data_IF_849394782357
#
_entry.id   IF_849394782357
#
_cell.length_a   1.000
_cell.length_b   1.000
_cell.length_c   1.000
_cell.angle_alpha   90.00
_cell.angle_beta   90.00
_cell.angle_gamma   90.00
#
_symmetry.space_group_name_H-M   'P 1'
#
loop_
_entity.id
_entity.type
_entity.pdbx_description
1 polymer ?
#
# COMPACT_ATOMS: atom_id res chain seq x y z
N UNK A 1 -12.54 -13.09 15.24
CA UNK A 1 -13.11 -12.28 16.11
C UNK A 1 -14.53 -11.80 15.43
N UNK A 2 -15.62 -11.86 15.09
CA UNK A 2 -16.78 -10.94 14.66
C UNK A 2 -16.62 -10.02 14.49
N UNK A 3 -16.49 -9.41 12.81
CA UNK A 3 -16.19 -7.92 13.08
C UNK A 3 -17.36 -7.24 13.50
N UNK A 4 -17.19 -5.65 13.93
CA UNK A 4 -18.62 -4.94 14.71
C UNK A 4 -18.93 -4.54 12.56
N UNK A 5 -19.76 -5.06 11.98
CA UNK A 5 -20.16 -4.49 10.96
C UNK A 5 -20.47 -2.41 11.19
N UNK A 6 -21.31 -1.92 11.98
CA UNK A 6 -21.56 -0.77 12.75
C UNK A 6 -20.21 0.02 13.10
N UNK A 7 -19.42 -0.40 13.53
CA UNK A 7 -17.88 0.03 13.29
C UNK A 7 -16.91 -0.10 11.82
N UNK A 8 -16.94 -0.92 11.36
CA UNK A 8 -16.81 -0.75 10.22
C UNK A 8 -17.19 0.58 9.36
N UNK A 9 -19.17 0.50 9.16
CA UNK A 9 -19.54 1.33 8.18
C UNK A 9 -19.38 2.63 8.76
N UNK A 10 -19.24 3.42 10.21
CA UNK A 10 -18.57 4.08 10.70
C UNK A 10 -17.45 4.77 10.56
N UNK A 11 -16.27 3.75 10.42
CA UNK A 11 -14.87 4.04 10.02
C UNK A 11 -14.76 4.19 8.41
N UNK A 12 -15.70 3.97 7.66
CA UNK A 12 -15.94 3.99 6.45
C UNK A 12 -16.66 5.46 5.80
N UNK A 13 -17.00 5.94 6.78
CA UNK A 13 -17.88 7.43 6.36
C UNK A 13 -16.30 8.29 7.08
N UNK A 14 -16.18 7.85 8.28
CA UNK A 14 -15.15 8.81 8.82
C UNK A 14 -14.02 8.82 7.84
N UNK A 15 -13.24 7.65 7.19
CA UNK A 15 -12.13 7.58 6.08
C UNK A 15 -12.71 8.71 4.64
N UNK A 16 -13.90 8.61 4.55
CA UNK A 16 -14.32 9.19 3.07
C UNK A 16 -15.01 10.47 3.19
N UNK A 17 -15.39 11.10 4.39
CA UNK A 17 -16.32 12.40 4.36
C UNK A 17 -15.60 13.07 5.58
N UNK A 18 -14.94 12.83 6.63
CA UNK A 18 -14.50 13.51 7.65
C UNK A 18 -13.41 14.38 7.62
N UNK A 19 -12.91 15.32 7.86
CA UNK A 19 -12.73 16.44 7.41
C UNK A 19 -11.71 16.90 8.98
N UNK A 20 -12.07 16.28 9.94
CA UNK A 20 -11.17 16.67 10.92
C UNK A 20 -11.61 18.43 11.14
N UNK A 21 -12.32 19.21 10.53
CA UNK A 21 -11.69 20.84 10.73
C UNK A 21 -10.82 21.23 9.99
N UNK A 22 -10.31 20.37 8.89
CA UNK A 22 -9.29 20.67 8.01
C UNK A 22 -8.92 21.59 6.98
N UNK A 23 -8.00 20.98 6.04
CA UNK A 23 -8.45 21.81 4.65
C UNK A 23 -8.93 21.76 3.65
N UNK A 24 -9.79 20.24 3.82
CA UNK A 24 -10.80 19.68 2.94
C UNK A 24 -10.80 18.34 2.78
N UNK A 25 -9.51 18.01 3.16
CA UNK A 25 -9.26 16.42 2.84
C UNK A 25 -9.62 15.88 3.66
N UNK A 26 -9.65 14.21 3.15
CA UNK A 26 -10.05 13.30 3.77
C UNK A 26 -9.34 11.99 4.10
N UNK A 27 -8.93 11.02 4.22
CA UNK A 27 -8.27 10.22 4.42
C UNK A 27 -8.14 9.11 3.04
N UNK A 28 -9.65 9.52 2.14
CA UNK A 28 -9.86 8.97 0.96
C UNK A 28 -9.04 9.95 -0.28
N UNK A 29 -8.66 11.20 0.50
CA UNK A 29 -8.20 12.11 -0.45
C UNK A 29 -6.77 11.68 -1.14
N UNK A 30 -5.82 10.56 -0.41
CA UNK A 30 -4.82 10.20 -0.59
C UNK A 30 -4.97 8.44 -0.54
N UNK A 31 -5.79 7.67 0.23
CA UNK A 31 -6.07 6.43 -0.11
C UNK A 31 -7.63 5.96 -0.53
N UNK A 32 -7.99 6.84 -2.06
CA UNK A 32 -9.33 6.49 -2.49
C UNK A 32 -9.80 4.98 -2.76
N UNK A 33 -11.09 4.84 -1.69
CA UNK A 33 -11.48 3.77 -1.54
C UNK A 33 -11.94 2.67 -3.28
N UNK A 34 -12.31 2.98 -3.72
CA UNK A 34 -12.02 2.22 -5.23
C UNK A 34 -10.29 2.88 -6.24
N UNK A 35 -9.78 2.85 -5.81
CA UNK A 35 -8.18 3.33 -6.41
C UNK A 35 -7.05 2.28 -5.15
N UNK A 36 -7.83 1.12 -4.98
CA UNK A 36 -6.70 0.33 -3.92
C UNK A 36 -6.34 0.58 -2.71
N UNK A 37 -6.85 1.84 -2.33
CA UNK A 37 -6.33 2.58 -1.31
C UNK A 37 -5.06 3.55 -1.11
N UNK A 38 -4.72 3.83 -2.42
CA UNK A 38 -3.32 4.92 -2.81
C UNK A 38 -3.64 5.70 -4.12
N UNK A 39 -2.37 6.16 -4.27
CA UNK A 39 -2.42 7.11 -5.61
C UNK A 39 -1.49 6.72 -6.48
N UNK A 40 -1.84 7.00 -7.66
CA UNK A 40 -0.80 7.57 -8.55
C UNK A 40 -1.01 8.13 -9.58
N UNK A 41 0.07 8.77 -10.37
CA UNK A 41 0.36 9.81 -11.56
C UNK A 41 -0.79 9.73 -12.68
N UNK A 42 -1.55 8.67 -12.63
CA UNK A 42 -2.83 8.51 -13.35
C UNK A 42 -3.83 8.85 -13.02
N UNK A 43 -4.32 8.40 -11.36
CA UNK A 43 -5.10 8.78 -10.87
C UNK A 43 -5.26 10.11 -10.42
N UNK A 44 -4.38 10.74 -10.06
CA UNK A 44 -3.67 12.27 -10.09
C UNK A 44 -4.56 13.44 -11.13
N UNK A 45 -4.38 12.66 -12.05
CA UNK A 45 -4.92 13.38 -13.66
C UNK A 45 -6.00 12.58 -13.71
N UNK A 46 -6.70 12.35 -13.14
CA UNK A 46 -8.26 12.46 -13.42
C UNK A 46 -9.23 13.37 -12.56
N UNK A 47 -8.22 13.89 -11.13
CA UNK A 47 -8.60 14.79 -10.23
C UNK A 47 -8.89 16.48 -10.61
N UNK A 48 -9.95 16.85 -10.58
CA UNK A 48 -10.53 18.38 -10.77
C UNK A 48 -8.93 19.29 -10.04
N UNK A 49 -9.14 20.07 -10.88
CA UNK A 49 -8.09 21.13 -10.38
C UNK A 49 -7.96 22.12 -8.99
N UNK A 50 -9.35 22.03 -8.29
CA UNK A 50 -9.59 22.39 -7.40
C UNK A 50 -10.09 21.47 -6.30
N UNK A 51 -9.49 19.76 -6.71
CA UNK A 51 -9.41 18.78 -5.38
C UNK A 51 -8.68 19.11 -4.28
N UNK A 52 -8.71 18.78 -2.69
CA UNK A 52 -8.20 19.17 -1.41
C UNK A 52 -6.95 18.05 -1.87
N UNK A 53 -6.32 17.17 -2.96
CA UNK A 53 -4.97 16.70 -2.48
C UNK A 53 -4.09 18.22 -3.03
N UNK A 54 -4.75 18.78 -4.26
CA UNK A 54 -3.72 20.18 -4.87
C UNK A 54 -3.63 21.14 -3.98
N UNK A 55 -4.50 21.03 -2.80
CA UNK A 55 -4.62 22.16 -1.87
C UNK A 55 -3.17 23.57 -1.50
N UNK A 56 -1.84 22.73 -1.66
CA UNK A 56 -1.24 23.48 -1.53
C UNK A 56 -0.73 24.30 -2.76
N UNK A 57 -1.24 24.19 -4.38
CA UNK A 57 -1.21 25.00 -5.30
C UNK A 57 -1.73 26.11 -5.26
N UNK A 58 -3.08 26.27 -4.24
CA UNK A 58 -4.46 27.15 -4.22
C UNK A 58 -4.73 28.20 -3.16
N UNK A 59 -3.24 27.71 -1.80
CA UNK A 59 -3.74 28.00 -0.75
C UNK A 59 -2.01 28.61 -0.28
N UNK A 60 -2.24 29.67 -0.01
CA UNK A 60 -0.51 30.36 -0.11
C UNK A 60 0.29 29.81 1.43
N UNK A 61 -1.36 29.49 2.57
CA UNK A 61 -0.51 29.23 3.76
C UNK A 61 -0.58 27.59 4.03
N UNK A 62 -0.61 26.88 2.74
CA UNK A 62 -0.46 25.50 2.43
C UNK A 62 0.73 25.21 1.29
N UNK A 63 1.40 26.05 1.19
CA UNK A 63 2.15 26.65 -0.49
C UNK A 63 3.50 25.36 0.04
N UNK A 64 3.85 24.87 1.17
CA UNK A 64 5.05 24.11 1.48
C UNK A 64 4.27 22.81 2.21
N UNK A 65 3.09 22.59 2.09
CA UNK A 65 2.32 21.53 2.55
C UNK A 65 2.87 19.98 1.89
N UNK A 66 3.11 20.58 0.15
CA UNK A 66 3.07 18.83 -0.82
C UNK A 66 4.16 20.00 -1.66
N UNK A 67 5.00 19.31 -2.48
CA UNK A 67 5.97 19.57 -3.67
C UNK A 67 4.31 19.01 -5.01
N UNK A 68 4.33 20.03 -5.58
CA UNK A 68 3.36 19.75 -6.66
C UNK A 68 3.56 19.08 -8.07
N UNK A 69 4.97 19.68 -8.50
CA UNK A 69 5.73 18.57 -9.30
C UNK A 69 5.75 17.15 -9.01
N UNK A 70 6.02 16.88 -7.94
CA UNK A 70 6.18 15.11 -7.75
C UNK A 70 5.35 14.70 -7.28
N UNK A 71 4.46 15.06 -6.57
CA UNK A 71 2.73 15.46 -6.59
C UNK A 71 2.03 14.87 -7.59
N UNK A 72 2.34 15.39 -8.58
CA UNK A 72 1.19 15.75 -10.20
C UNK A 72 2.22 14.36 -10.91
N UNK A 73 3.55 14.27 -10.51
CA UNK A 73 4.20 13.04 -11.90
C UNK A 73 4.91 12.10 -11.10
N UNK A 74 5.23 12.12 -10.37
CA UNK A 74 5.39 10.44 -9.33
C UNK A 74 4.07 10.35 -8.48
N UNK A 75 3.45 10.43 -7.61
CA UNK A 75 2.44 10.24 -6.69
C UNK A 75 2.99 10.43 -5.37
N UNK A 76 4.13 11.29 -4.88
CA UNK A 76 4.36 11.27 -3.74
C UNK A 76 3.90 12.41 -3.16
N UNK A 77 4.04 12.33 -1.90
CA UNK A 77 3.28 13.20 -0.35
C UNK A 77 4.75 13.78 -0.22
N UNK A 78 4.57 14.75 0.84
CA UNK A 78 5.24 15.33 1.67
C UNK A 78 5.20 14.52 3.12
N UNK A 79 6.23 13.91 3.72
CA UNK A 79 6.28 13.34 5.14
C UNK A 79 7.28 14.16 6.00
N UNK A 80 7.03 14.64 6.54
CA UNK A 80 7.94 14.99 7.92
C UNK A 80 8.35 13.72 9.11
N UNK A 81 8.93 12.75 8.50
CA UNK A 81 9.38 11.65 9.55
C UNK A 81 9.72 11.78 10.61
N UNK A 82 10.43 12.64 10.53
CA UNK A 82 11.94 13.13 12.05
C UNK A 82 10.99 14.23 12.52
N UNK A 83 9.81 14.44 12.37
CA UNK A 83 9.42 15.89 13.29
C UNK A 83 9.02 17.00 12.28
N UNK A 84 8.30 17.72 12.37
CA UNK A 84 8.28 19.20 11.88
C UNK A 84 9.14 20.25 11.78
N UNK A 85 10.28 20.20 12.79
CA UNK A 85 11.72 21.45 12.65
C UNK A 85 12.61 20.57 11.85
N UNK A 86 12.45 19.64 10.93
CA UNK A 86 13.53 18.78 10.24
C UNK A 86 12.34 18.74 8.38
N UNK A 87 13.52 18.78 7.23
CA UNK A 87 13.24 19.21 6.04
C UNK A 87 12.24 17.91 5.98
N UNK A 88 10.99 17.73 4.99
CA UNK A 88 10.45 16.31 4.61
C UNK A 88 10.75 15.86 3.39
N UNK A 89 10.75 14.76 3.99
CA UNK A 89 11.02 13.35 2.72
C UNK A 89 9.71 13.37 1.70
N UNK A 90 10.24 12.75 0.56
CA UNK A 90 8.96 12.76 -0.58
C UNK A 90 8.81 11.04 -0.80
N UNK A 91 7.50 11.06 -0.29
CA UNK A 91 7.33 9.02 -0.11
C UNK A 91 5.84 8.85 -0.98
N UNK A 92 5.65 7.75 -1.31
CA UNK A 92 4.48 7.21 -2.00
C UNK A 92 3.64 7.12 -0.38
N UNK A 93 2.22 7.09 -1.27
CA UNK A 93 1.08 6.45 0.23
C UNK A 93 1.37 4.92 0.05
N UNK A 94 1.38 4.20 1.14
CA UNK A 94 1.11 2.97 1.15
C UNK A 94 -0.12 2.52 0.81
N UNK A 95 -0.50 1.25 0.09
CA UNK A 95 -1.50 0.93 0.45
C UNK A 95 -2.49 0.33 1.59
N UNK A 96 -3.68 0.30 1.95
CA UNK A 96 -4.11 -0.09 3.20
C UNK A 96 -4.55 -1.75 3.35
N UNK A 97 -4.31 -2.28 2.13
CA UNK A 97 -5.04 -3.72 2.45
C UNK A 97 -4.08 -4.74 3.25
N UNK A 98 -4.26 -5.68 3.77
CA UNK A 98 -3.89 -6.68 4.38
C UNK A 98 -3.36 -6.09 5.64
N UNK A 99 -3.67 -5.11 6.51
CA UNK A 99 -2.91 -4.10 7.64
C UNK A 99 -3.23 -5.46 9.32
N UNK A 100 -4.40 -5.94 8.83
CA UNK A 100 -4.65 -7.21 10.02
C UNK A 100 -3.25 -8.10 10.01
N UNK A 101 -2.76 -8.22 9.25
CA UNK A 101 -1.62 -9.63 8.72
C UNK A 101 -0.23 -8.58 8.88
N UNK A 102 -0.22 -7.27 7.77
CA UNK A 102 1.18 -7.24 7.92
C UNK A 102 2.41 -5.66 8.65
N UNK A 103 1.16 -5.85 9.56
CA UNK A 103 2.05 -4.64 10.52
C UNK A 103 2.08 -5.18 12.13
N UNK A 104 2.54 -6.43 12.18
CA UNK A 104 3.02 -7.03 12.99
C UNK A 104 4.22 -5.88 14.41
N UNK A 105 4.08 -6.15 15.50
CA UNK A 105 5.42 -5.18 16.74
C UNK A 105 6.55 -5.75 15.30
N UNK A 106 7.73 -4.72 15.39
CA UNK A 106 8.82 -4.81 15.06
C UNK A 106 9.45 -5.17 16.47
N UNK A 107 11.04 -6.17 15.95
CA UNK A 107 12.14 -5.92 16.70
C UNK A 107 12.83 -5.08 16.68
N UNK A 108 12.88 -3.82 16.78
CA UNK A 108 13.28 -2.51 16.66
C UNK A 108 13.34 -2.02 18.31
N UNK A 109 14.02 -1.05 18.34
CA UNK A 109 14.18 -0.16 19.78
C UNK A 109 12.90 1.07 19.80
N UNK A 110 12.22 2.01 18.96
CA UNK A 110 11.45 2.17 19.30
C UNK A 110 10.12 1.70 19.30
N UNK A 111 9.07 1.98 20.47
CA UNK A 111 7.82 1.56 20.62
C UNK A 111 7.04 1.44 19.15
N UNK A 112 7.00 0.16 18.27
CA UNK A 112 6.29 0.03 17.31
C UNK A 112 5.20 -1.09 17.73
N UNK A 113 4.28 -1.04 18.78
CA UNK A 113 2.97 -1.84 18.37
C UNK A 113 2.31 -2.52 16.98
N UNK A 114 2.75 -1.31 15.91
CA UNK A 114 2.42 -1.61 14.57
C UNK A 114 3.33 -0.67 13.68
N UNK A 115 4.18 -2.21 13.06
CA UNK A 115 4.99 -1.71 12.17
C UNK A 115 4.08 -0.73 10.35
N UNK A 116 3.99 0.30 10.80
CA UNK A 116 3.48 1.09 9.79
C UNK A 116 3.80 2.34 9.38
N UNK A 117 3.71 2.85 7.96
CA UNK A 117 4.65 3.55 7.55
C UNK A 117 5.84 2.82 6.82
N UNK A 118 6.14 3.36 5.85
CA UNK A 118 7.50 3.12 4.97
C UNK A 118 8.58 2.57 6.04
N UNK A 119 9.06 2.85 7.41
CA UNK A 119 9.64 2.73 7.86
C UNK A 119 9.59 2.15 9.73
N UNK A 120 8.28 2.22 9.58
CA UNK A 120 7.57 1.63 10.80
C UNK A 120 7.59 3.13 11.66
N UNK A 121 7.57 3.95 11.04
CA UNK A 121 7.99 5.70 11.54
C UNK A 121 5.95 6.68 11.64
N UNK A 122 5.41 5.73 11.18
CA UNK A 122 4.02 6.24 10.60
C UNK A 122 3.28 7.25 12.40
N UNK A 123 3.29 6.24 12.97
CA UNK A 123 2.68 6.39 14.59
C UNK A 123 3.15 6.87 15.63
N UNK A 124 2.75 8.18 15.86
CA UNK A 124 2.93 8.92 17.10
C UNK A 124 2.22 7.77 18.85
N UNK A 125 3.61 8.00 19.49
CA UNK A 125 3.26 7.73 20.32
C UNK A 125 3.16 6.52 20.51
N UNK A 126 2.70 5.38 20.84
CA UNK A 126 3.14 3.70 21.44
C UNK A 126 3.16 3.40 19.73
N UNK A 127 3.44 4.25 18.33
CA UNK A 127 3.11 3.29 17.02
C UNK A 127 2.07 2.84 16.59
N UNK A 128 0.94 2.89 17.53
CA UNK A 128 -0.15 1.86 16.76
C UNK A 128 -0.75 2.40 15.11
N UNK A 129 -1.71 1.44 14.75
CA UNK A 129 -2.46 1.91 13.75
C UNK A 129 -3.17 2.93 14.17
N UNK A 130 -3.99 2.92 15.32
CA UNK A 130 -5.11 3.54 15.61
C UNK A 130 -4.32 4.87 15.31
N UNK A 131 -3.18 5.24 16.39
CA UNK A 131 -2.57 6.28 16.53
C UNK A 131 -1.96 7.29 15.22
N UNK A 132 -1.71 6.62 14.53
CA UNK A 132 -1.45 6.69 12.85
C UNK A 132 -2.48 7.46 12.50
N UNK A 133 -3.60 7.57 12.43
CA UNK A 133 -4.62 8.38 12.30
C UNK A 133 -4.47 9.49 12.63
N UNK A 134 -4.27 9.96 13.78
CA UNK A 134 -3.99 11.35 14.60
C UNK A 134 -2.71 11.94 13.75
N UNK A 135 -1.20 11.58 13.47
CA UNK A 135 -0.04 11.62 12.58
C UNK A 135 -0.98 12.47 11.24
N UNK A 136 -1.61 11.38 10.51
CA UNK A 136 -1.79 11.32 9.37
C UNK A 136 -2.63 13.15 9.27
N UNK A 137 -3.64 12.99 10.38
CA UNK A 137 -4.36 13.99 10.51
C UNK A 137 -3.86 15.51 10.76
N UNK A 138 -2.32 15.50 11.60
CA UNK A 138 -1.71 16.40 11.57
C UNK A 138 -0.82 16.90 10.59
N UNK A 139 -0.41 15.68 10.15
CA UNK A 139 0.64 16.03 8.76
C UNK A 139 -0.40 16.47 7.55
N UNK A 140 -1.20 16.42 7.50
CA UNK A 140 -2.43 16.66 5.64
C UNK A 140 -3.21 17.84 6.19
N UNK A 141 -3.95 17.70 7.32
CA UNK A 141 -5.28 18.26 6.97
C UNK A 141 -4.94 19.22 7.18
N UNK A 142 -3.82 19.95 7.91
CA UNK A 142 -3.85 21.22 8.48
C UNK A 142 -4.10 22.33 7.39
N UNK A 143 -4.85 23.65 7.83
CA UNK A 143 -4.95 24.83 7.49
C UNK A 143 -3.84 25.75 7.80
N UNK A 144 -2.79 25.81 8.06
CA UNK A 144 -1.58 26.19 7.69
C UNK A 144 -0.19 25.49 8.20
N UNK A 145 0.77 25.64 7.87
CA UNK A 145 2.06 24.77 8.03
C UNK A 145 2.29 25.26 9.53
N UNK A 146 1.49 26.03 10.35
CA UNK A 146 1.69 26.36 11.88
C UNK A 146 1.11 24.83 12.61
N UNK A 147 0.12 24.25 11.97
CA UNK A 147 -0.34 22.33 12.28
C UNK A 147 -1.12 22.78 13.88
N UNK A 148 -1.46 23.95 14.32
CA UNK A 148 -2.13 23.75 15.83
C UNK A 148 -3.36 22.81 15.61
N UNK A 149 -3.07 21.85 16.39
CA UNK A 149 -4.05 20.94 17.10
C UNK A 149 -4.91 21.26 18.40
N UNK A 150 -6.04 21.30 18.21
CA UNK A 150 -7.12 21.11 19.23
C UNK A 150 -7.92 19.76 19.80
N UNK A 151 -8.51 19.68 20.84
CA UNK A 151 -9.19 18.65 20.82
C UNK A 151 -10.50 18.64 20.29
N UNK A 152 -11.23 17.41 20.24
CA UNK A 152 -12.37 17.52 19.69
C UNK A 152 -13.50 18.51 20.24
N UNK A 153 -13.62 18.38 21.91
CA UNK A 153 -14.43 19.41 22.69
C UNK A 153 -14.36 20.64 22.71
N UNK A 154 -13.00 21.23 21.67
CA UNK A 154 -12.42 22.53 22.46
C UNK A 154 -12.30 22.86 21.05
N UNK A 155 -12.68 22.38 19.76
CA UNK A 155 -12.01 23.36 18.53
C UNK A 155 -13.12 24.08 18.42
N UNK A 156 -11.96 25.77 18.05
CA UNK A 156 -12.51 26.72 17.03
C UNK A 156 -11.35 26.92 15.84
N UNK A 157 -11.89 26.90 14.51
CA UNK A 157 -11.65 27.22 13.58
C UNK A 157 -10.67 28.59 13.69
N UNK A 158 -11.00 29.30 14.52
CA UNK A 158 -10.52 30.90 14.54
C UNK A 158 -8.81 30.37 14.71
N UNK A 159 -8.65 29.11 15.68
CA UNK A 159 -7.64 28.97 16.89
C UNK A 159 -7.06 27.96 16.56
N UNK A 160 -7.31 27.05 15.99
CA UNK A 160 -6.63 25.74 15.38
C UNK A 160 -6.74 25.60 14.15
N UNK A 161 -5.98 24.81 13.52
CA UNK A 161 -5.74 24.35 11.75
C UNK A 161 -6.67 23.26 11.82
N UNK A 162 -7.05 22.12 12.64
CA UNK A 162 -7.52 20.87 13.21
C UNK A 162 -8.39 20.58 14.07
N UNK A 163 -8.75 19.71 14.70
CA UNK A 163 -9.40 19.20 15.21
C UNK A 163 -8.52 17.40 15.46
N UNK A 164 -8.29 17.19 16.48
CA UNK A 164 -7.54 15.80 16.72
C UNK A 164 -9.05 14.82 16.94
N UNK A 165 -8.80 13.89 15.58
CA UNK A 165 -10.07 12.41 16.31
C UNK A 165 -10.32 11.79 18.11
N UNK A 166 -11.48 11.89 17.75
CA UNK A 166 -12.20 11.47 19.24
C UNK A 166 -11.60 9.91 19.15
N UNK A 167 -11.57 9.19 20.24
CA UNK A 167 -11.17 7.71 21.32
C UNK A 167 -12.31 7.14 20.58
N UNK A 168 -13.26 7.13 20.31
CA UNK A 168 -14.44 6.55 19.24
C UNK A 168 -14.29 6.52 17.86
N UNK A 169 -13.98 7.68 17.58
CA UNK A 169 -13.27 7.83 15.88
C UNK A 169 -12.29 7.15 15.52
N UNK A 170 -11.20 6.97 16.38
CA UNK A 170 -9.97 6.67 15.88
C UNK A 170 -10.33 4.90 16.08
N UNK A 171 -10.97 4.32 16.87
CA UNK A 171 -11.69 3.05 16.95
C UNK A 171 -12.17 2.84 15.76
N UNK A 172 -13.49 3.46 14.94
CA UNK A 172 -14.00 2.91 14.51
C UNK A 172 -13.09 3.16 12.69
N UNK A 173 -12.56 4.03 12.56
CA UNK A 173 -10.77 4.20 11.63
C UNK A 173 -10.06 3.32 11.98
N UNK A 174 -9.84 2.36 12.97
CA UNK A 174 -8.45 1.54 12.76
C UNK A 174 -9.89 0.22 12.62
N UNK A 175 -11.31 -0.23 12.69
CA UNK A 175 -11.68 -1.33 12.37
C UNK A 175 -11.55 -1.64 10.88
N UNK A 176 -12.13 -0.53 10.28
CA UNK A 176 -12.25 -0.12 8.77
C UNK A 176 -11.01 -0.55 8.33
N UNK A 177 -9.80 0.19 8.81
CA UNK A 177 -8.61 -0.36 7.92
C UNK A 177 -8.28 -1.71 8.14
N UNK A 178 -8.36 -2.21 9.19
CA UNK A 178 -8.32 -3.82 9.48
C UNK A 178 -9.43 -4.75 9.02
N UNK A 179 -10.41 -4.19 8.45
CA UNK A 179 -11.00 -4.34 7.70
C UNK A 179 -10.79 -4.49 6.38
N UNK A 180 -9.61 -4.06 5.73
CA UNK A 180 -9.20 -4.02 4.24
C UNK A 180 -8.09 -5.55 4.06
N UNK A 181 -8.27 -5.98 2.93
CA UNK A 181 -7.92 -6.92 1.82
C UNK A 181 -7.86 -8.58 3.31
N UNK A 182 -7.15 -9.03 3.07
CA UNK A 182 -7.02 -10.48 3.41
C UNK A 182 -7.27 -10.52 5.00
N UNK A 183 -7.96 -11.28 5.61
CA UNK A 183 -7.78 -11.72 7.49
C UNK A 183 -7.20 -12.58 7.82
N UNK A 184 -6.78 -13.25 6.89
CA UNK A 184 -5.36 -14.55 7.47
C UNK A 184 -4.42 -14.48 6.36
N UNK A 185 -3.01 -15.11 7.12
CA UNK A 185 -2.20 -15.63 6.09
C UNK A 185 -2.48 -16.73 4.52
N UNK A 186 -2.16 -16.49 3.74
CA UNK A 186 -2.50 -17.45 2.26
C UNK A 186 -0.84 -19.10 3.06
N UNK A 187 -0.91 -19.91 2.09
CA UNK A 187 0.14 -20.17 2.08
C UNK A 187 0.84 -20.64 0.82
N UNK A 188 1.53 -20.33 0.11
CA UNK A 188 2.64 -20.53 -0.55
C UNK A 188 3.97 -21.19 -0.55
N UNK A 189 4.25 -21.44 0.74
CA UNK A 189 5.82 -21.86 0.91
C UNK A 189 5.89 -23.31 0.65
N UNK A 190 6.27 -23.59 -0.63
CA UNK A 190 6.72 -24.93 -1.62
C UNK A 190 7.09 -26.24 0.23
N UNK A 191 6.24 -26.99 -0.07
CA UNK A 191 6.16 -28.23 0.91
C UNK A 191 6.23 -27.75 2.53
N UNK A 192 5.80 -26.45 2.66
CA UNK A 192 5.57 -26.49 3.93
C UNK A 192 4.98 -27.31 5.00
N UNK A 193 5.30 -27.62 6.25
CA UNK A 193 4.54 -28.09 7.07
C UNK A 193 3.26 -28.00 7.61
N UNK A 194 2.61 -26.87 7.32
CA UNK A 194 1.41 -25.49 7.19
C UNK A 194 0.51 -26.52 6.55
N UNK A 195 -0.65 -26.92 7.47
CA UNK A 195 -1.69 -27.50 6.18
C UNK A 195 -2.36 -26.07 4.90
N UNK A 196 -2.60 -26.69 3.88
CA UNK A 196 -3.11 -25.44 2.76
C UNK A 196 -2.36 -25.05 1.95
N UNK A 197 -1.53 -25.54 1.60
CA UNK A 197 -0.22 -25.22 0.74
C UNK A 197 -1.40 -24.88 -0.82
N UNK A 198 -0.75 -23.35 -0.93
CA UNK A 198 -1.45 -23.19 -2.40
C UNK A 198 -0.78 -23.80 -3.51
N UNK A 199 -1.25 -24.47 -4.41
CA UNK A 199 -0.89 -25.26 -5.25
C UNK A 199 -1.49 -24.35 -6.89
N UNK A 200 -0.74 -23.96 -7.32
CA UNK A 200 -1.23 -22.62 -8.66
C UNK A 200 -1.50 -24.08 -9.57
N UNK A 201 -2.45 -23.69 -10.98
CA UNK A 201 -2.51 -24.56 -11.70
C UNK A 201 -1.92 -24.52 -13.22
N UNK A 202 -1.48 -23.21 -12.53
CA UNK A 202 -0.63 -22.73 -14.17
C UNK A 202 0.44 -22.86 -14.13
N UNK A 203 1.35 -23.51 -14.87
CA UNK A 203 3.00 -23.78 -14.59
C UNK A 203 3.59 -22.54 -14.84
N UNK A 204 3.58 -21.28 -15.45
CA UNK A 204 4.57 -20.35 -15.07
C UNK A 204 4.21 -19.59 -13.45
N UNK A 205 2.87 -19.49 -13.13
CA UNK A 205 2.55 -19.18 -11.81
C UNK A 205 3.39 -20.31 -10.98
N UNK A 206 2.88 -21.48 -11.03
CA UNK A 206 3.51 -22.41 -10.05
C UNK A 206 5.22 -22.03 -9.63
N UNK A 207 5.91 -21.87 -10.84
CA UNK A 207 7.55 -22.16 -10.49
C UNK A 207 7.80 -20.86 -9.95
N UNK A 208 7.02 -19.99 -10.67
CA UNK A 208 7.16 -18.37 -9.89
C UNK A 208 7.12 -18.25 -8.56
N UNK A 209 6.17 -19.52 -7.90
CA UNK A 209 6.18 -19.44 -6.70
C UNK A 209 7.23 -20.08 -5.94
N UNK A 210 8.33 -21.26 -6.81
CA UNK A 210 9.10 -21.96 -6.26
C UNK A 210 10.57 -20.86 -6.15
N UNK A 211 10.52 -20.07 -7.37
CA UNK A 211 11.46 -19.44 -7.91
C UNK A 211 11.47 -18.21 -6.40
N UNK A 212 10.33 -18.12 -6.18
CA UNK A 212 10.56 -16.87 -5.30
C UNK A 212 11.23 -16.69 -4.06
N UNK A 213 11.00 -18.56 -3.46
CA UNK A 213 11.42 -19.38 -2.69
C UNK A 213 12.79 -19.92 -2.66
N UNK A 214 13.16 -20.10 -3.47
CA UNK A 214 14.75 -20.73 -4.05
C UNK A 214 15.47 -19.31 -3.72
N UNK A 215 17.02 -20.08 -3.12
CA UNK A 215 18.37 -19.18 -3.46
C UNK A 215 18.95 -19.19 -4.75
N UNK A 216 18.56 -18.03 -5.52
CA UNK A 216 19.23 -17.68 -6.88
C UNK A 216 20.22 -16.64 -7.05
N UNK A 217 21.27 -17.26 -6.98
CA UNK A 217 21.75 -16.15 -7.31
C UNK A 217 22.96 -14.81 -6.30
N UNK A 218 22.28 -15.03 -5.32
CA UNK A 218 22.68 -14.18 -4.16
C UNK A 218 23.13 -14.86 -2.72
N UNK A 219 24.10 -14.87 -1.97
CA UNK A 219 24.69 -15.90 -0.79
C UNK A 219 23.68 -15.99 0.11
N UNK A 220 22.46 -17.23 0.10
CA UNK A 220 21.86 -17.88 0.80
C UNK A 220 20.41 -16.21 0.63
N UNK A 221 20.18 -16.03 -0.14
CA UNK A 221 19.46 -14.78 -0.39
C UNK A 221 18.15 -15.26 -1.19
N UNK A 222 16.66 -15.60 -0.85
CA UNK A 222 15.50 -15.92 -1.67
C UNK A 222 14.58 -15.06 -1.44
N UNK A 223 13.77 -14.43 -2.51
CA UNK A 223 12.61 -13.40 -1.92
C UNK A 223 11.82 -13.43 -0.68
N UNK A 224 11.50 -14.99 -0.31
CA UNK A 224 10.79 -15.35 0.55
C UNK A 224 11.96 -15.12 2.03
N UNK A 225 13.18 -14.84 2.25
CA UNK A 225 13.96 -15.03 3.38
C UNK A 225 13.40 -13.14 4.04
N UNK A 226 13.13 -12.09 3.19
CA UNK A 226 12.20 -10.82 3.33
C UNK A 226 11.04 -11.17 3.44
N UNK A 227 10.40 -11.55 2.29
CA UNK A 227 9.28 -11.62 2.41
C UNK A 227 8.40 -13.27 2.78
N UNK A 228 8.13 -13.43 4.15
CA UNK A 228 8.25 -14.83 4.08
C UNK A 228 6.90 -15.20 3.86
N UNK A 229 6.48 -16.05 3.00
CA UNK A 229 4.73 -16.58 2.16
C UNK A 229 4.62 -15.38 1.50
N UNK A 230 5.28 -14.37 0.92
CA UNK A 230 4.83 -13.05 0.34
C UNK A 230 4.10 -11.84 1.75
N UNK A 231 4.78 -12.28 2.86
CA UNK A 231 3.86 -11.20 3.68
C UNK A 231 4.78 -10.47 4.10
N UNK A 232 4.82 -9.32 5.29
CA UNK A 232 5.34 -8.57 5.45
C UNK A 232 6.67 -9.29 6.95
N UNK A 233 6.35 -10.21 7.40
CA UNK A 233 6.84 -10.21 9.00
C UNK A 233 7.43 -11.76 8.88
N UNK A 234 8.69 -11.51 9.77
CA UNK A 234 9.96 -12.42 9.75
C UNK A 234 8.99 -13.81 10.48
N UNK A 235 10.26 -14.85 10.96
CA UNK A 235 9.69 -16.41 10.91
C UNK A 235 9.33 -16.39 12.35
N UNK A 236 9.04 -15.37 13.18
CA UNK A 236 8.91 -15.44 14.76
C UNK A 236 7.32 -14.31 14.91
N UNK A 237 6.47 -13.75 13.32
CA UNK A 237 5.59 -13.49 13.31
C UNK A 237 6.25 -11.43 13.31
N UNK A 238 7.36 -10.76 13.87
CA UNK A 238 7.90 -9.83 13.82
C UNK A 238 8.01 -8.99 12.26
N UNK A 239 7.43 -7.76 12.16
CA UNK A 239 7.65 -6.55 11.16
C UNK A 239 9.11 -6.63 10.94
N UNK A 240 9.80 -6.41 10.17
CA UNK A 240 11.10 -5.90 9.68
C UNK A 240 11.48 -5.04 8.97
N UNK A 241 12.53 -4.38 8.92
CA UNK A 241 13.44 -3.08 8.56
C UNK A 241 14.70 -3.35 7.45
N UNK A 242 14.71 -3.01 6.39
CA UNK A 242 15.70 -3.50 5.42
C UNK A 242 16.45 -2.18 4.28
N UNK A 243 17.62 -1.90 4.04
CA UNK A 243 18.50 -0.90 2.98
C UNK A 243 18.29 -2.08 2.24
N UNK A 244 17.52 -1.91 1.46
CA UNK A 244 17.35 -2.50 -0.23
C UNK A 244 17.94 -1.54 -1.21
N UNK A 245 18.77 -0.69 -0.89
CA UNK A 245 19.20 0.72 -2.28
C UNK A 245 18.26 0.94 -2.38
N UNK A 246 16.50 1.07 -2.68
CA UNK A 246 15.98 1.64 -3.13
C UNK A 246 16.25 3.42 -2.98
N UNK A 247 16.51 3.73 -2.09
CA UNK A 247 16.71 5.22 -1.83
C UNK A 247 17.94 5.67 -2.16
N UNK A 248 18.89 5.08 -3.41
CA UNK A 248 20.18 5.20 -3.68
C UNK A 248 19.66 5.13 -5.19
N UNK A 249 18.73 4.54 -6.09
CA UNK A 249 18.05 4.49 -7.20
C UNK A 249 18.17 6.33 -7.68
N UNK A 250 18.75 6.09 -8.99
CA UNK A 250 18.70 7.32 -10.06
C UNK A 250 17.64 7.88 -10.25
N UNK A 251 16.31 7.22 -9.81
CA UNK A 251 15.09 8.35 -10.07
C UNK A 251 14.97 8.48 -8.59
N UNK A 252 15.41 8.24 -7.62
CA UNK A 252 15.03 9.13 -6.37
C UNK A 252 14.09 10.41 -6.50
N UNK A 253 13.17 10.73 -5.79
CA UNK A 253 13.06 12.02 -5.54
C UNK A 253 13.80 13.22 -5.35
N UNK A 254 15.20 13.06 -4.74
CA UNK A 254 16.63 14.12 -4.70
C UNK A 254 17.11 14.33 -5.78
N UNK A 255 16.99 13.36 -6.76
CA UNK A 255 17.29 13.62 -8.24
C UNK A 255 16.43 14.03 -9.57
N UNK A 256 15.01 14.50 -8.76
CA UNK A 256 13.92 14.54 -9.52
C UNK A 256 14.08 16.44 -9.56
N UNK A 257 14.46 16.37 -8.27
CA UNK A 257 14.12 18.39 -7.96
C UNK A 257 15.32 18.40 -7.03
N UNK A 258 16.96 18.47 -7.92
CA UNK A 258 18.18 18.71 -7.08
C UNK A 258 18.15 20.04 -5.86
N UNK A 259 19.09 19.83 -4.72
CA UNK A 259 18.82 20.59 -3.98
C UNK A 259 17.52 21.23 -3.05
N UNK A 260 16.64 20.76 -3.33
CA UNK A 260 15.43 21.24 -2.73
C UNK A 260 14.87 19.80 -2.37
N UNK A 261 14.76 18.31 -2.44
CA UNK A 261 14.49 17.63 -1.88
C UNK A 261 15.68 16.84 -0.92
N UNK A 262 15.54 16.38 0.28
CA UNK A 262 16.62 15.49 1.00
C UNK A 262 16.78 14.34 0.88
N UNK A 263 17.50 13.57 0.65
CA UNK A 263 17.46 11.59 0.44
C UNK A 263 16.44 11.22 1.47
N UNK A 264 15.85 10.58 1.01
CA UNK A 264 14.66 9.43 2.37
C UNK A 264 16.00 8.58 3.26
N UNK A 265 16.74 8.77 4.30
CA UNK A 265 17.31 8.03 4.76
C UNK A 265 16.57 6.93 5.82
N UNK A 266 15.26 6.87 5.28
CA UNK A 266 14.41 5.99 6.16
C UNK A 266 13.87 6.90 7.66
N UNK A 267 13.81 6.36 9.24
CA UNK A 267 13.64 7.20 9.78
C UNK A 267 14.36 6.76 10.97
N UNK A 268 14.69 8.67 11.67
CA UNK A 268 15.95 8.62 12.54
C UNK A 268 16.36 9.92 12.32
N UNK A 269 16.56 10.68 13.51
CA UNK A 269 17.09 11.83 13.57
C UNK A 269 18.52 12.29 13.06
N UNK A 270 19.51 11.27 12.66
CA UNK A 270 20.53 11.64 12.77
C UNK A 270 21.03 11.56 11.35
N UNK A 271 21.68 12.22 10.75
CA UNK A 271 22.07 12.26 9.21
C UNK A 271 23.19 11.36 9.38
N UNK A 272 22.87 9.92 8.58
CA UNK A 272 23.80 9.16 8.56
C UNK A 272 24.90 9.37 7.33
N UNK A 273 24.33 9.73 6.27
CA UNK A 273 24.88 10.03 4.92
C UNK A 273 24.70 11.12 4.53
N UNK A 274 25.58 11.51 3.53
CA UNK A 274 25.63 13.20 2.47
C UNK A 274 26.70 12.15 1.51
N UNK A 275 25.52 11.91 0.44
CA UNK A 275 26.09 11.55 -0.60
C UNK A 275 26.70 12.40 -1.92
N UNK A 276 27.22 12.17 -3.04
CA UNK A 276 27.03 12.98 -4.22
C UNK A 276 26.28 12.74 -5.13
N UNK A 277 25.47 13.77 -5.68
CA UNK A 277 24.24 13.94 -6.42
C UNK A 277 24.74 13.53 -7.73
N UNK A 278 25.96 13.84 -8.33
CA UNK A 278 26.64 13.55 -9.14
C UNK A 278 26.12 11.96 -9.34
N UNK A 279 27.14 11.46 -8.49
CA UNK A 279 27.40 9.85 -8.07
C UNK A 279 25.88 9.06 -8.17
N UNK A 280 25.01 9.47 -7.95
CA UNK A 280 23.80 8.58 -7.88
C UNK A 280 22.78 9.49 -8.49
N UNK A 281 22.66 10.58 -9.01
CA UNK A 281 21.17 11.00 -10.23
C UNK A 281 22.39 11.09 -11.42
N UNK A 282 23.36 11.13 -11.78
CA UNK A 282 24.47 10.88 -13.28
C UNK A 282 24.25 12.31 -13.47
N UNK A 283 23.79 13.49 -12.44
CA UNK A 283 24.06 14.79 -13.21
C UNK A 283 25.40 15.47 -13.06
N UNK A 284 25.63 16.48 -14.35
CA UNK A 284 26.46 17.01 -15.07
C UNK A 284 27.22 17.67 -13.30
N UNK A 285 26.23 18.55 -13.08
CA UNK A 285 26.98 19.51 -11.68
C UNK A 285 26.86 18.68 -10.56
N UNK A 286 28.03 18.46 -9.51
CA UNK A 286 27.58 17.41 -8.00
C UNK A 286 26.81 18.38 -7.05
N UNK A 287 25.95 17.96 -6.25
CA UNK A 287 24.90 18.56 -5.30
C UNK A 287 25.20 17.76 -4.42
N UNK A 288 24.71 17.80 -2.79
CA UNK A 288 25.06 17.05 -1.62
C UNK A 288 23.28 16.49 -1.81
N UNK A 289 23.57 15.39 -1.31
CA UNK A 289 22.15 14.27 -0.83
C UNK A 289 22.64 13.94 0.24
N UNK A 290 21.69 14.52 1.15
CA UNK A 290 21.68 14.54 2.87
C UNK A 290 20.41 13.62 3.56
N UNK A 291 20.65 12.11 3.68
CA UNK A 291 20.37 10.85 4.12
C UNK A 291 19.75 11.11 5.32
N UNK A 292 18.84 11.18 6.24
CA UNK A 292 18.54 11.17 7.47
C UNK A 292 17.88 9.94 7.86
N UNK A 293 18.00 9.22 9.10
CA UNK A 293 17.81 8.15 9.26
C UNK A 293 18.70 6.70 9.11
N UNK A 294 18.20 5.71 9.27
CA UNK A 294 19.09 4.24 9.28
C UNK A 294 19.29 3.53 8.14
N UNK A 295 19.02 4.22 7.18
CA UNK A 295 18.78 3.69 5.74
C UNK A 295 17.53 2.57 5.59
N UNK A 296 16.80 2.20 6.48
CA UNK A 296 16.00 1.17 6.56
C UNK A 296 14.66 1.32 6.67
N UNK A 297 13.69 0.57 5.27
CA UNK A 297 12.29 0.77 5.43
C UNK A 297 11.76 -0.95 5.75
N UNK A 298 10.37 -0.35 6.24
CA UNK A 298 9.48 -1.69 6.29
C UNK A 298 9.29 -2.37 5.00
N UNK A 299 9.36 -4.09 5.68
CA UNK A 299 9.23 -4.70 4.64
C UNK A 299 7.38 -5.08 4.28
N UNK A 300 7.34 -4.38 2.85
CA UNK A 300 5.63 -4.08 2.81
C UNK A 300 4.95 -6.06 2.52
N UNK A 301 4.06 -6.56 2.82
CA UNK A 301 3.43 -7.23 1.90
C UNK A 301 3.64 -7.28 0.62
N UNK A 302 3.46 -8.74 -0.44
CA UNK A 302 3.57 -8.60 -1.75
C UNK A 302 2.46 -9.47 -1.98
N UNK A 303 1.75 -9.69 -1.14
CA UNK A 303 0.36 -10.26 -1.81
C UNK A 303 -0.60 -9.57 -2.48
N UNK A 304 -0.59 -8.29 -1.93
CA UNK A 304 -1.61 -7.40 -2.70
C UNK A 304 -1.02 -6.13 -3.47
N UNK A 305 0.26 -6.37 -3.74
CA UNK A 305 1.60 -5.32 -4.44
C UNK A 305 0.74 -5.22 -5.75
N UNK A 306 0.48 -6.17 -6.55
CA UNK A 306 0.27 -5.90 -8.45
C UNK A 306 -0.48 -5.33 -8.50
N UNK A 307 -1.37 -4.27 -8.24
CA UNK A 307 -2.02 -3.17 -8.25
C UNK A 307 -2.25 -1.77 -7.19
N UNK A 308 -0.64 -2.15 -6.45
CA UNK A 308 -0.35 -0.70 -5.67
C UNK A 308 0.44 0.02 -5.92
N UNK A 309 0.90 -0.12 -7.59
CA UNK A 309 2.01 0.44 -8.30
C UNK A 309 1.91 1.90 -8.39
N UNK A 310 3.05 2.80 -8.39
CA UNK A 310 4.05 2.31 -8.32
C UNK A 310 4.57 1.75 -7.47
N UNK A 311 6.18 1.64 -7.22
CA UNK A 311 6.81 0.70 -6.55
C UNK A 311 7.90 1.21 -5.47
N UNK A 312 8.18 0.64 -4.20
CA UNK A 312 9.22 1.18 -3.35
C UNK A 312 8.55 2.26 -2.06
N UNK A 313 8.88 2.70 -1.61
CA UNK A 313 8.68 3.75 -0.69
C UNK A 313 8.77 5.32 -1.61
N UNK A 314 9.23 5.62 -2.80
CA UNK A 314 9.09 6.91 -3.81
C UNK A 314 9.02 6.78 -4.90
N UNK A 315 8.09 5.16 -5.30
CA UNK A 315 7.81 5.03 -6.85
C UNK A 315 8.73 5.68 -7.59
N UNK A 316 9.94 4.47 -7.59
CA UNK A 316 11.27 4.83 -8.73
C UNK A 316 10.73 3.92 -9.91
N UNK A 317 9.72 2.43 -9.68
CA UNK A 317 9.42 1.73 -10.47
C UNK A 317 7.95 1.42 -10.68
N UNK A 318 7.83 1.25 -11.85
CA UNK A 318 5.58 1.70 -12.06
C UNK A 318 5.00 0.26 -12.32
N UNK A 319 5.92 -1.23 -12.36
CA UNK A 319 5.52 -2.29 -12.77
C UNK A 319 5.73 -3.07 -11.90
N UNK A 320 4.70 -4.50 -11.52
CA UNK A 320 5.53 -5.39 -10.56
C UNK A 320 6.60 -5.98 -11.10
N UNK A 321 6.48 -5.90 -12.33
CA UNK A 321 7.92 -6.76 -13.29
C UNK A 321 9.06 -5.89 -12.79
N UNK A 322 8.88 -4.29 -13.00
CA UNK A 322 9.64 -3.70 -12.94
C UNK A 322 10.63 -3.87 -11.47
N UNK A 323 9.63 -3.70 -10.20
CA UNK A 323 10.12 -4.21 -9.01
C UNK A 323 10.71 -5.38 -8.58
N UNK A 324 10.18 -6.56 -9.36
CA UNK A 324 11.00 -7.92 -9.55
C UNK A 324 12.45 -7.27 -10.46
N UNK A 325 12.77 -6.61 -11.14
CA UNK A 325 13.99 -6.75 -12.27
C UNK A 325 14.82 -6.06 -11.05
N UNK A 326 14.47 -5.27 -9.88
CA UNK A 326 15.19 -3.56 -9.32
C UNK A 326 16.11 -5.15 -8.47
N UNK A 327 15.96 -5.86 -7.95
CA UNK A 327 16.81 -6.71 -7.15
C UNK A 327 17.47 -7.42 -8.32
N UNK A 328 17.97 -7.17 -9.58
CA UNK A 328 19.13 -7.41 -10.29
C UNK A 328 19.88 -6.26 -10.52
N UNK A 329 19.81 -5.08 -10.04
CA UNK A 329 20.20 -4.10 -10.44
C UNK A 329 20.97 -3.59 -9.59
N UNK A 330 22.32 -2.58 -9.80
CA UNK A 330 23.61 -2.17 -9.14
C UNK A 330 23.01 -1.57 -7.55
N UNK A 331 21.97 -0.93 -7.39
CA UNK A 331 21.16 -0.45 -6.70
C UNK A 331 20.96 -1.25 -5.15
N UNK A 332 20.00 -2.52 -5.88
CA UNK A 332 20.16 -3.53 -4.49
C UNK A 332 21.47 -4.07 -4.52
N UNK A 333 22.07 -4.49 -5.28
CA UNK A 333 23.54 -5.11 -5.56
C UNK A 333 24.42 -4.21 -4.15
N UNK A 334 24.39 -2.54 -4.04
CA UNK A 334 25.35 -1.93 -3.46
C UNK A 334 24.70 -1.91 -1.87
N UNK A 335 23.38 -2.54 -1.60
CA UNK A 335 22.58 -2.35 -0.36
C UNK A 335 22.82 -3.32 0.79
N UNK A 336 22.84 -2.45 2.24
CA UNK A 336 23.04 -3.71 3.30
C UNK A 336 22.86 -5.18 2.87
N UNK A 337 21.26 -5.11 2.83
CA UNK A 337 20.40 -6.30 2.42
C UNK A 337 21.29 -7.46 1.30
N UNK A 338 21.68 -6.86 0.46
CA UNK A 338 22.05 -7.53 -0.53
C UNK A 338 23.38 -7.97 -0.40
N UNK A 339 24.53 -7.55 0.54
CA UNK A 339 25.60 -7.93 1.00
C UNK A 339 26.98 -7.79 -0.40
N UNK A 340 26.54 -6.67 -1.67
CA UNK A 340 27.47 -6.99 -2.28
C UNK A 340 26.80 -7.37 -3.96
N UNK A 341 26.15 -8.53 -3.29
CA UNK A 341 25.32 -9.23 -4.49
C UNK A 341 23.94 -9.57 -4.91
N UNK A 342 23.59 -9.20 -6.21
CA UNK A 342 21.90 -8.92 -6.44
C UNK A 342 21.77 -10.28 -6.99
N UNK A 343 20.48 -10.50 -7.04
CA UNK A 343 19.60 -11.70 -7.80
C UNK A 343 20.01 -12.12 -9.25
N UNK A 344 20.47 -12.93 -9.42
CA UNK A 344 20.63 -13.82 -11.30
C UNK A 344 19.63 -14.47 -11.29
N UNK A 345 18.65 -13.76 -11.84
CA UNK A 345 17.57 -14.20 -12.36
C UNK A 345 17.78 -14.08 -14.51
N UNK A 346 17.17 -15.30 -14.58
CA UNK A 346 16.56 -14.49 -16.58
C UNK A 346 15.32 -13.97 -16.63
N UNK A 347 15.23 -13.10 -17.82
CA UNK A 347 14.28 -12.10 -17.96
C UNK A 347 12.63 -13.31 -17.68
N UNK A 348 12.56 -14.59 -17.89
CA UNK A 348 11.48 -15.05 -17.91
C UNK A 348 11.21 -15.16 -16.22
N UNK A 349 12.28 -15.65 -15.74
CA UNK A 349 12.07 -16.00 -14.24
C UNK A 349 11.95 -15.31 -13.36
N UNK A 350 12.19 -13.80 -13.89
CA UNK A 350 11.76 -12.17 -13.25
C UNK A 350 10.14 -12.11 -13.50
N UNK A 351 9.70 -12.73 -14.81
CA UNK A 351 8.42 -12.39 -15.47
C UNK A 351 7.51 -13.92 -14.99
N UNK A 352 8.03 -14.68 -14.23
CA UNK A 352 7.22 -15.47 -14.03
C UNK A 352 7.03 -15.13 -11.96
N UNK A 353 8.29 -15.31 -11.37
CA UNK A 353 8.10 -14.37 -10.44
C UNK A 353 6.87 -12.88 -10.57
N UNK A 354 6.97 -12.18 -11.01
CA UNK A 354 5.64 -11.39 -11.17
C UNK A 354 4.35 -11.78 -11.22
N UNK A 355 4.46 -12.88 -12.27
CA UNK A 355 2.98 -13.25 -12.41
C UNK A 355 2.18 -14.30 -11.04
N UNK A 356 3.46 -14.81 -10.67
CA UNK A 356 3.13 -15.18 -8.83
C UNK A 356 2.83 -13.84 -8.12
N UNK A 357 3.16 -13.41 -8.17
CA UNK A 357 2.70 -11.71 -7.35
C UNK A 357 1.59 -11.26 -7.77
N UNK A 358 1.20 -11.35 -9.06
CA UNK A 358 -0.07 -11.07 -9.56
C UNK A 358 -1.21 -12.04 -9.33
N UNK A 359 -0.96 -13.22 -9.68
CA UNK A 359 -1.78 -14.41 -8.81
C UNK A 359 -2.32 -14.29 -7.31
N UNK A 360 -1.31 -14.03 -6.95
CA UNK A 360 -1.64 -14.24 -5.10
C UNK A 360 -2.64 -12.98 -5.23
N UNK A 361 -2.55 -11.30 -5.46
CA UNK A 361 -2.84 -10.23 -5.40
C UNK A 361 -4.50 -10.59 -5.97
N UNK A 362 -4.58 -11.12 -6.89
CA UNK A 362 -5.64 -11.49 -7.60
C UNK A 362 -6.76 -12.17 -7.14
N UNK A 363 -6.27 -13.02 -6.15
CA UNK A 363 -7.07 -13.79 -5.10
C UNK A 363 -7.22 -12.77 -3.73
N UNK A 364 -6.44 -12.34 -3.24
CA UNK A 364 -6.62 -11.55 -2.56
C UNK A 364 -7.80 -10.41 -2.75
N UNK A 365 -8.08 -9.75 -4.02
CA UNK A 365 -8.92 -8.67 -4.58
C UNK A 365 -9.88 -9.88 -4.59
N UNK A 366 -10.06 -10.93 -4.98
CA UNK A 366 -11.36 -11.95 -5.19
C UNK A 366 -12.07 -11.88 -3.68
N UNK A 367 -10.91 -12.01 -2.62
CA UNK A 367 -11.51 -12.39 -1.34
C UNK A 367 -11.83 -11.26 -0.60
N UNK A 368 -11.70 -9.93 -0.83
CA UNK A 368 -11.29 -8.54 -0.61
C UNK A 368 -12.85 -8.09 -1.02
N UNK A 369 -12.69 -8.36 -2.32
CA UNK A 369 -14.31 -7.89 -2.72
C UNK A 369 -15.51 -9.27 -2.83
N UNK A 370 -15.34 -9.91 -2.40
CA UNK A 370 -16.60 -11.27 -1.34
C UNK A 370 -16.98 -10.37 0.31
N UNK A 371 -16.16 -9.86 0.67
CA UNK A 371 -16.22 -9.42 2.24
C UNK A 371 -16.91 -8.11 2.26
N UNK A 372 -16.65 -7.04 1.04
CA UNK A 372 -17.58 -6.00 0.56
C UNK A 372 -18.77 -6.36 0.43
N UNK A 373 -18.84 -7.41 -0.71
CA UNK A 373 -20.25 -7.69 -0.85
C UNK A 373 -20.84 -8.44 0.34
N UNK A 374 -20.36 -9.05 0.78
CA UNK A 374 -20.94 -9.77 2.40
C UNK A 374 -21.53 -8.24 3.35
N UNK A 375 -20.32 -7.08 3.27
CA UNK A 375 -20.88 -6.45 4.29
C UNK A 375 -22.44 -5.54 3.70
N UNK A 376 -22.78 -5.25 2.63
CA UNK A 376 -23.26 -4.55 1.65
C UNK A 376 -24.36 -5.59 2.00
N UNK A 377 -25.00 -6.84 2.20
CA UNK A 377 -25.88 -7.76 2.53
C UNK A 377 -26.27 -7.54 3.58
N UNK A 378 -25.55 -7.32 4.64
CA UNK A 378 -25.80 -7.06 6.03
C UNK A 378 -26.13 -5.69 6.49
N UNK A 379 -25.89 -4.85 5.79
CA UNK A 379 -25.29 -3.24 6.18
C UNK A 379 -26.71 -2.62 4.79
N UNK A 380 -27.45 -3.29 4.18
CA UNK A 380 -28.54 -2.78 3.00
C UNK A 380 -29.50 -2.01 3.76
N UNK A 381 -29.81 -2.43 4.83
CA UNK A 381 -30.89 -1.84 5.39
C UNK A 381 -30.67 -0.60 6.59
N UNK A 382 -29.82 -0.83 7.43
CA UNK A 382 -29.24 0.44 8.34
C UNK A 382 -28.12 1.73 7.82
N UNK A 383 -27.81 1.08 6.28
CA UNK A 383 -26.75 2.27 5.99
C UNK A 383 -26.88 2.57 4.72
N UNK A 384 -27.96 2.49 3.89
CA UNK A 384 -28.38 2.47 2.36
C UNK A 384 -27.30 3.18 2.00
N UNK A 385 -26.82 4.39 2.33
CA UNK A 385 -26.31 5.28 0.83
C UNK A 385 -24.18 4.87 0.92
N UNK A 386 -24.07 4.61 2.48
CA UNK A 386 -22.85 3.98 2.15
C UNK A 386 -22.77 2.48 2.24
N UNK A 387 -24.07 1.18 2.10
CA UNK A 387 -23.89 0.33 1.07
C UNK A 387 -23.62 0.17 0.02
N UNK A 388 -23.78 1.54 -1.13
CA UNK A 388 -23.35 1.31 -2.38
C UNK A 388 -22.33 1.94 -2.64
N UNK A 389 -21.68 2.53 -1.90
CA UNK A 389 -20.26 3.02 -1.94
C UNK A 389 -19.18 1.53 -1.56
N UNK A 390 -19.75 0.54 -0.65
CA UNK A 390 -19.54 -0.53 -0.44
C UNK A 390 -19.50 -1.39 -1.35
N UNK A 391 -20.66 -1.92 -2.62
CA UNK A 391 -20.63 -2.41 -3.49
C UNK A 391 -19.51 -1.77 -4.35
N UNK A 392 -19.60 -0.58 -4.69
CA UNK A 392 -18.30 0.16 -5.30
C UNK A 392 -17.21 -0.15 -5.19
N UNK A 393 -16.59 -0.23 -4.05
CA UNK A 393 -15.21 -0.91 -3.58
C UNK A 393 -14.92 -2.34 -4.07
N UNK A 394 -16.46 -3.48 -3.86
CA UNK A 394 -16.07 -4.55 -4.29
C UNK A 394 -16.05 -4.71 -5.59
N UNK A 395 -16.84 -3.81 -6.41
CA UNK A 395 -16.71 -3.90 -7.99
C UNK A 395 -15.63 -3.30 -8.49
N UNK A 396 -14.76 -1.98 -7.74
CA UNK A 396 -13.11 -2.00 -8.30
C UNK A 396 -12.40 -2.93 -7.75
N UNK A 397 -12.54 -3.81 -6.47
CA UNK A 397 -11.72 -4.99 -6.22
C UNK A 397 -11.63 -6.15 -7.53
N UNK A 398 -12.95 -6.65 -7.62
CA UNK A 398 -13.05 -7.22 -9.17
C UNK A 398 -12.75 -6.97 -10.08
N UNK A 399 -12.46 -5.79 -10.49
CA UNK A 399 -12.21 -5.03 -11.47
C UNK A 399 -10.42 -5.24 -11.43
N UNK A 400 -10.00 -4.88 -10.58
CA UNK A 400 -8.37 -5.16 -10.20
C UNK A 400 -7.72 -6.84 -10.31
N UNK A 401 -8.71 -7.40 -10.36
CA UNK A 401 -8.36 -8.90 -10.28
C UNK A 401 -8.16 -9.19 -11.78
N UNK A 402 -9.18 -8.97 -12.52
CA UNK A 402 -9.25 -8.85 -14.03
C UNK A 402 -7.92 -8.27 -14.33
N UNK A 403 -7.53 -6.42 -13.68
CA UNK A 403 -6.48 -5.97 -14.25
C UNK A 403 -4.79 -6.93 -14.28
N UNK A 404 -5.00 -7.12 -12.90
CA UNK A 404 -3.79 -7.64 -12.38
C UNK A 404 -3.70 -8.80 -13.10
N UNK A 405 -4.78 -9.72 -13.77
CA UNK A 405 -4.77 -11.26 -14.67
C UNK A 405 -4.09 -10.71 -15.99
N UNK A 406 -4.84 -9.57 -16.70
CA UNK A 406 -4.80 -9.50 -17.88
C UNK A 406 -3.46 -8.44 -18.27
N UNK A 407 -2.84 -7.94 -17.50
CA UNK A 407 -1.59 -7.26 -17.40
C UNK A 407 -0.49 -8.21 -17.33
N UNK A 408 -0.48 -9.68 -16.88
CA UNK A 408 0.71 -10.18 -17.11
C UNK A 408 1.84 -10.37 -18.21
N UNK A 409 2.62 -10.30 -18.38
CA UNK A 409 3.00 -10.29 -19.43
C UNK A 409 3.07 -11.81 -20.04
N UNK A 410 3.04 -12.75 -19.10
CA UNK A 410 3.14 -14.21 -19.40
C UNK A 410 0.70 -14.25 -19.80
N UNK A 411 1.07 -15.20 -20.49
CA UNK A 411 -0.80 -15.62 -20.64
C UNK A 411 -0.81 -17.00 -19.38
N UNK A 412 -1.10 -15.78 -18.50
CA UNK A 412 -1.63 -16.74 -17.06
C UNK A 412 -3.32 -16.98 -17.34
N UNK A 413 -3.24 -18.23 -16.73
CA UNK A 413 -4.78 -19.07 -17.08
C UNK A 413 -5.74 -18.71 -18.18
N UNK A 414 -4.72 -18.34 -19.34
CA UNK A 414 -5.40 -17.95 -20.78
C UNK A 414 -6.95 -19.38 -21.43
N UNK A 415 -6.13 -19.70 -21.01
CA UNK A 415 -7.41 -21.47 -21.52
C UNK A 415 -8.01 -21.82 -20.01
N UNK A 416 -8.36 -20.85 -19.18
CA UNK A 416 -9.45 -21.16 -18.14
C UNK A 416 -10.88 -20.54 -18.48
N UNK A 417 -11.89 -20.41 -17.86
CA UNK A 417 -13.10 -19.56 -17.61
C UNK A 417 -13.07 -18.35 -16.51
N UNK A 418 -11.99 -18.54 -15.66
CA UNK A 418 -11.50 -17.21 -14.50
C UNK A 418 -11.70 -16.07 -15.06
N UNK A 419 -11.00 -15.14 -15.85
CA UNK A 419 -11.35 -13.98 -17.02
C UNK A 419 -12.84 -13.54 -16.88
N UNK A 420 -13.61 -14.71 -17.76
CA UNK A 420 -14.98 -14.69 -18.30
C UNK A 420 -15.60 -14.66 -16.79
N UNK A 421 -15.41 -15.77 -15.72
CA UNK A 421 -16.52 -15.68 -14.60
C UNK A 421 -16.29 -14.53 -13.69
N UNK A 422 -14.79 -13.98 -14.03
CA UNK A 422 -14.62 -12.57 -12.92
C UNK A 422 -16.12 -10.95 -14.03
N UNK A 423 -15.45 -11.37 -15.26
CA UNK A 423 -16.58 -9.96 -15.84
C UNK A 423 -17.80 -10.87 -15.48
N UNK A 424 -18.29 -11.52 -15.55
CA UNK A 424 -19.53 -12.03 -14.61
C UNK A 424 -20.06 -11.43 -13.38
N UNK A 425 -18.91 -11.86 -12.48
CA UNK A 425 -19.14 -10.93 -11.47
C UNK A 425 -19.25 -9.55 -11.20
N UNK A 426 -18.21 -8.95 -12.06
CA UNK A 426 -18.41 -7.64 -12.13
C UNK A 426 -19.73 -7.28 -12.61
N UNK A 427 -20.19 -7.87 -13.59
CA UNK A 427 -21.60 -6.91 -14.11
C UNK A 427 -22.82 -7.21 -12.95
N UNK A 428 -22.62 -7.93 -12.23
CA UNK A 428 -23.50 -8.58 -11.25
C UNK A 428 -23.54 -7.28 -10.19
N UNK A 429 -22.46 -6.50 -9.92
CA UNK A 429 -21.93 -5.84 -9.05
C UNK A 429 -22.42 -4.57 -9.29
N UNK A 430 -21.93 -4.27 -10.69
CA UNK A 430 -22.30 -2.95 -11.45
C UNK A 430 -23.93 -2.97 -11.41
N UNK A 431 -24.77 -3.57 -11.48
CA UNK A 431 -25.93 -3.88 -11.31
C UNK A 431 -26.64 -3.51 -10.64
N UNK A 432 -25.85 -4.33 -9.32
CA UNK A 432 -26.46 -3.89 -7.84
C UNK A 432 -25.98 -2.36 -7.39
N UNK A 433 -25.37 -1.84 -8.27
CA UNK A 433 -25.18 -0.42 -7.98
C UNK A 433 -26.31 0.58 -8.38
N UNK A 434 -26.48 -0.05 -9.57
CA UNK A 434 -27.67 0.44 -10.08
C UNK A 434 -29.08 0.51 -9.28
N UNK A 435 -28.76 -0.89 -8.99
CA UNK A 435 -30.67 -0.75 -8.44
C UNK A 435 -29.69 -2.05 -7.41
N UNK A 436 -30.24 -2.22 -5.87
CA UNK A 436 -29.69 -3.03 -5.25
C UNK A 436 -31.02 -4.28 -5.15
N UNK A 437 -30.18 -5.52 -5.58
CA UNK A 437 -30.56 -6.66 -5.26
C UNK A 437 -29.54 -7.80 -4.75
N UNK A 438 -30.34 -8.63 -3.21
CA UNK A 438 -29.06 -9.18 -2.99
C UNK A 438 -28.45 -10.11 -3.36
N UNK A 439 -29.70 -10.84 -4.41
CA UNK A 439 -29.35 -12.04 -5.59
C UNK A 439 -28.05 -11.44 -5.99
N UNK A 440 -28.04 -10.48 -6.73
CA UNK A 440 -26.71 -10.07 -7.31
C UNK A 440 -25.00 -10.38 -6.45
N UNK A 441 -24.77 -9.94 -5.25
CA UNK A 441 -24.14 -10.12 -4.76
C UNK A 441 -23.78 -11.50 -4.13
N UNK A 442 -24.62 -12.51 -4.05
CA UNK A 442 -24.53 -14.03 -3.92
C UNK A 442 -24.46 -14.57 -5.36
N UNK A 443 -24.17 -14.32 -6.49
CA UNK A 443 -23.89 -14.28 -7.98
C UNK A 443 -22.43 -14.22 -7.85
N UNK A 444 -22.27 -12.57 -7.30
CA UNK A 444 -21.11 -12.12 -7.51
C UNK A 444 -19.79 -13.19 -6.80
N UNK A 445 -19.94 -13.26 -5.53
CA UNK A 445 -19.27 -14.36 -4.50
C UNK A 445 -19.09 -15.40 -5.35
N UNK A 446 -20.08 -16.28 -5.35
CA UNK A 446 -20.52 -17.45 -6.02
C UNK A 446 -19.44 -17.70 -7.83
N UNK A 447 -19.56 -16.56 -8.34
CA UNK A 447 -18.26 -16.41 -9.65
C UNK A 447 -16.98 -16.04 -9.32
N UNK A 448 -16.76 -15.84 -8.11
CA UNK A 448 -15.22 -15.57 -7.76
C UNK A 448 -15.00 -16.76 -7.07
N UNK A 449 -15.84 -17.52 -6.07
CA UNK A 449 -15.56 -18.67 -5.84
C UNK A 449 -14.91 -19.66 -6.59
N UNK A 450 -15.66 -20.02 -7.88
CA UNK A 450 -15.56 -20.92 -8.95
C UNK A 450 -13.97 -20.46 -10.06
N UNK A 451 -13.57 -18.89 -9.88
CA UNK A 451 -12.36 -18.48 -10.20
C UNK A 451 -11.54 -18.91 -10.00
N UNK A 452 -11.53 -18.64 -8.48
CA UNK A 452 -10.41 -18.92 -7.73
C UNK A 452 -10.02 -20.25 -7.38
N UNK A 453 -10.90 -21.69 -7.78
CA UNK A 453 -11.40 -22.81 -7.61
C UNK A 453 -10.48 -23.45 -9.43
N UNK A 454 -10.20 -22.84 -10.13
CA UNK A 454 -9.72 -22.92 -11.41
C UNK A 454 -8.10 -22.25 -11.62
N UNK A 455 -8.14 -21.56 -10.69
CA UNK A 455 -6.79 -20.80 -10.31
C UNK A 455 -5.82 -21.58 -9.59
N UNK A 456 -6.12 -22.28 -8.60
CA UNK A 456 -5.64 -23.02 -7.26
C UNK A 456 -6.16 -23.93 -6.59
N UNK A 457 -5.23 -25.19 -5.90
CA UNK A 457 -5.58 -25.76 -5.42
C UNK A 457 -5.09 -26.17 -4.32
N UNK A 458 -5.32 -27.37 -3.12
CA UNK A 458 -5.06 -27.27 -1.79
C UNK A 458 -3.82 -28.59 -2.16
N UNK A 459 -2.67 -28.80 -1.47
CA UNK A 459 -1.98 -29.94 -1.04
C UNK A 459 -2.78 -30.43 0.24
N UNK A 460 -2.77 -31.41 -0.64
CA UNK A 460 -3.18 -32.60 1.06
C UNK A 460 -2.13 -32.29 1.79
#
# INVERSE_FOLDING_TARGET
MACDDAAVFEGLRLFTQETFGGNGRTCATCHPPTHNFTIDPAYIGTLPADDPLFVAENNPKLRSLERPELLRQEGLISVNVDGFGRPAVSRSVPHLHGLSQSIKPGATPFPSAHMTGWSGDGSPGPGSLRTFAMGAVRQHFTRTIARRACGSATYNPDQCDFRMPSEAELNALQEFQLFLGRQSEINIEPYSNNPGEIVFRDWDVEYGKMLFHTVAGGENLSCASCHRNAGANDQDGNGTLFDVGANKDPRIPACLDPGKVPGDGGFGRVTQATASGKAICGTAKDFNIVFTGDNRFNTPSVIEAADTGPFFHNNIVNTIEDAVAFYSDAAFAGSEAAKGVAFQFLPEEQQQIAAMLRTVNALDNMNNSDRFDLLALRGAASQPTLTKLVIKIAASETKDAIGVLTGSPLPIYADTDVISLLNQALAEEQQAITAWNPQLMYRAVNLRKRARAEMIRSRE
#
